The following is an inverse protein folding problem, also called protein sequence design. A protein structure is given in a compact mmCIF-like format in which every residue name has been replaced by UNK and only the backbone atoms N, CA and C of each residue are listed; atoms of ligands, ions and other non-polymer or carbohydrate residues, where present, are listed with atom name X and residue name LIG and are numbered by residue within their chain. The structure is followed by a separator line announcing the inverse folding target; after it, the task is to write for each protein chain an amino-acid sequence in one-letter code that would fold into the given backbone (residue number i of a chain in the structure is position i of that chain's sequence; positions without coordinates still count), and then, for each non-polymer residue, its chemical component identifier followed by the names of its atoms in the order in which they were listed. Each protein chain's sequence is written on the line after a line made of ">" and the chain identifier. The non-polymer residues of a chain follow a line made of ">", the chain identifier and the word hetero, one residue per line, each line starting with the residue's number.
data_IF_263309735093
#
_entry.id   IF_263309735093
#
_cell.length_a   1.000
_cell.length_b   1.000
_cell.length_c   1.000
_cell.angle_alpha   90.00
_cell.angle_beta   90.00
_cell.angle_gamma   90.00
#
_symmetry.space_group_name_H-M   'P 1'
#
loop_
_entity.id
_entity.type
_entity.pdbx_description
1 polymer ?
#
# COMPACT_ATOMS: atom_id res chain seq x y z
N UNK A 1 -1.95 12.99 -19.03
CA UNK A 1 -3.51 12.36 -18.21
C UNK A 1 -3.43 13.11 -17.07
N UNK A 2 -4.51 13.79 -16.38
CA UNK A 2 -4.92 14.65 -15.44
C UNK A 2 -4.87 13.56 -13.92
N UNK A 3 -4.37 13.91 -12.78
CA UNK A 3 -5.19 12.82 -11.23
C UNK A 3 -6.07 12.92 -11.50
N UNK A 4 -7.84 13.84 -12.04
CA UNK A 4 -8.79 13.69 -12.12
C UNK A 4 -9.51 13.26 -12.94
N UNK A 5 -8.88 12.16 -13.80
CA UNK A 5 -9.28 11.38 -14.66
C UNK A 5 -9.42 10.03 -13.91
N UNK A 6 -8.67 10.02 -12.49
CA UNK A 6 -8.79 8.77 -11.66
C UNK A 6 -9.95 9.23 -10.64
N UNK A 7 -10.27 10.24 -10.40
CA UNK A 7 -11.33 10.77 -9.44
C UNK A 7 -12.83 9.68 -9.51
N UNK A 8 -12.71 8.40 -8.63
CA UNK A 8 -13.20 7.69 -8.37
C UNK A 8 -12.73 5.86 -8.54
N UNK A 9 -11.98 6.09 -9.57
CA UNK A 9 -11.63 4.57 -9.88
C UNK A 9 -10.09 4.23 -9.72
N UNK A 10 -9.50 4.97 -8.57
CA UNK A 10 -8.43 4.40 -8.24
C UNK A 10 -8.19 5.11 -6.50
N UNK A 11 -7.61 3.89 -5.97
CA UNK A 11 -7.35 4.51 -4.38
C UNK A 11 -6.05 4.76 -4.05
N UNK A 12 -5.54 5.29 -3.43
CA UNK A 12 -3.87 5.59 -2.92
C UNK A 12 -3.62 4.96 -1.78
N UNK A 13 -2.73 4.18 -2.03
CA UNK A 13 -2.09 3.59 -0.62
C UNK A 13 -0.87 3.91 -0.12
N UNK A 14 -0.44 4.35 0.72
CA UNK A 14 0.79 4.98 0.89
C UNK A 14 1.86 3.74 1.43
N UNK A 15 2.81 3.89 1.08
CA UNK A 15 3.68 2.88 1.96
C UNK A 15 3.98 2.57 3.81
N UNK A 16 3.77 4.29 4.08
CA UNK A 16 3.67 4.45 5.32
C UNK A 16 2.05 3.87 6.57
N UNK A 17 1.22 3.29 5.63
CA UNK A 17 0.30 2.44 6.14
C UNK A 17 0.65 1.24 6.97
N UNK A 18 2.17 0.94 6.04
CA UNK A 18 2.33 -0.66 7.06
C UNK A 18 3.86 -0.62 7.29
N UNK A 19 4.10 0.84 7.05
CA UNK A 19 5.84 1.20 7.84
C UNK A 19 5.80 1.91 8.98
N UNK A 20 4.56 2.68 8.86
CA UNK A 20 5.17 3.76 10.11
C UNK A 20 5.39 3.28 11.09
N UNK A 21 5.49 4.11 12.28
CA UNK A 21 6.00 3.91 13.41
C UNK A 21 5.26 3.81 14.73
N UNK A 22 3.58 4.57 14.17
CA UNK A 22 2.50 4.46 15.17
C UNK A 22 1.74 4.76 14.01
N UNK A 23 0.05 4.54 14.50
CA UNK A 23 -1.02 5.10 13.82
C UNK A 23 -1.44 6.47 14.00
N UNK A 24 -0.89 7.23 14.67
CA UNK A 24 -0.91 9.16 14.82
C UNK A 24 -0.13 9.11 13.70
N UNK A 25 1.23 8.47 13.08
CA UNK A 25 2.06 8.83 12.18
C UNK A 25 2.03 7.98 11.19
N UNK A 26 0.52 7.59 10.47
CA UNK A 26 -0.50 6.91 9.02
C UNK A 26 -0.10 5.55 9.21
N UNK A 27 0.46 4.44 10.21
CA UNK A 27 0.31 3.30 10.09
C UNK A 27 -1.50 3.05 10.20
N UNK A 28 -2.05 1.84 9.14
CA UNK A 28 -3.03 1.66 9.19
C UNK A 28 -3.31 0.06 9.22
N UNK A 29 -2.26 -0.61 9.27
CA UNK A 29 -2.33 -2.08 9.08
C UNK A 29 -1.21 -2.68 10.30
N UNK A 30 -1.09 -3.74 10.55
CA UNK A 30 0.07 -4.00 11.39
C UNK A 30 1.25 -3.80 10.61
N UNK A 31 2.26 -3.40 11.99
CA UNK A 31 3.23 -2.90 11.37
C UNK A 31 4.24 -4.00 10.70
N UNK A 32 4.61 -3.91 8.87
CA UNK A 32 5.69 -4.44 8.69
C UNK A 32 6.42 -4.11 7.78
N UNK A 33 7.84 -5.27 7.48
CA UNK A 33 8.69 -4.51 7.00
C UNK A 33 8.74 -4.67 5.45
N UNK A 34 8.23 -3.51 4.65
CA UNK A 34 8.02 -3.93 3.24
C UNK A 34 8.66 -2.56 2.33
N UNK A 35 9.20 -2.78 1.12
CA UNK A 35 9.41 -1.39 0.45
C UNK A 35 8.83 -1.62 -0.51
N UNK A 36 8.71 -0.38 -1.29
CA UNK A 36 7.53 0.33 -2.36
C UNK A 36 7.65 -0.92 -3.24
N UNK A 37 8.54 -1.39 -4.00
CA UNK A 37 8.52 -2.57 -4.58
C UNK A 37 7.98 -3.93 -4.26
N UNK A 38 7.87 -4.13 -3.06
CA UNK A 38 7.31 -5.45 -2.96
C UNK A 38 5.83 -5.14 -2.44
N UNK A 39 5.52 -3.82 -2.19
CA UNK A 39 3.70 -3.29 -2.11
C UNK A 39 3.35 -3.20 -3.44
N UNK A 40 4.07 -2.43 -4.59
CA UNK A 40 3.71 -2.78 -6.04
C UNK A 40 3.63 -4.56 -6.49
N UNK A 41 3.98 -4.99 -6.24
CA UNK A 41 4.27 -6.56 -6.39
C UNK A 41 3.27 -6.98 -5.96
N UNK A 42 2.80 -7.41 -4.53
CA UNK A 42 1.54 -7.27 -3.84
C UNK A 42 0.25 -7.15 -4.50
N UNK A 43 0.43 -5.48 -4.61
CA UNK A 43 -0.69 -5.03 -5.55
C UNK A 43 -0.85 -5.86 -7.01
N UNK A 44 -0.09 -5.72 -7.89
CA UNK A 44 -0.50 -6.57 -9.26
C UNK A 44 -0.44 -8.23 -8.77
N UNK A 45 -0.22 -8.58 -8.02
CA UNK A 45 -0.50 -10.35 -7.62
C UNK A 45 -1.86 -10.19 -7.38
N UNK A 46 -2.85 -9.07 -6.86
CA UNK A 46 -3.94 -8.80 -5.99
C UNK A 46 -4.72 -8.13 -7.03
N UNK A 47 -4.36 -8.22 -8.49
CA UNK A 47 -5.14 -7.47 -9.44
C UNK A 47 -5.69 -6.11 -9.53
N UNK A 48 -4.63 -5.64 -8.59
CA UNK A 48 -5.05 -4.20 -8.47
C UNK A 48 -4.39 -3.05 -9.30
N UNK A 49 -4.08 -3.45 -10.66
CA UNK A 49 -3.35 -2.77 -11.02
C UNK A 49 -2.52 -1.55 -10.77
N UNK A 50 -1.38 -1.98 -10.12
CA UNK A 50 -0.92 -0.84 -9.31
C UNK A 50 0.31 0.62 -10.07
N UNK A 51 -0.14 1.65 -10.18
CA UNK A 51 0.66 2.62 -10.62
C UNK A 51 1.46 3.17 -9.27
N UNK A 52 2.95 2.92 -9.49
CA UNK A 52 3.99 3.50 -8.76
C UNK A 52 3.75 5.20 -9.03
N UNK A 53 3.77 6.06 -7.82
CA UNK A 53 4.16 7.33 -7.73
C UNK A 53 5.10 7.92 -6.88
N UNK A 54 6.04 8.56 -7.10
CA UNK A 54 6.97 9.31 -6.00
C UNK A 54 6.56 9.99 -5.32
N UNK A 55 6.00 10.01 -4.51
CA UNK A 55 5.28 11.24 -3.24
C UNK A 55 5.79 10.91 -1.57
N UNK A 56 5.73 11.96 -1.12
CA UNK A 56 5.97 12.10 0.36
C UNK A 56 5.17 11.99 1.55
N UNK A 57 4.64 11.12 1.60
CA UNK A 57 3.81 11.29 3.01
C UNK A 57 3.75 12.27 4.04
N UNK A 58 3.11 12.83 3.79
CA UNK A 58 3.30 14.31 5.14
C UNK A 58 3.65 14.32 6.06
N UNK A 59 3.17 12.80 6.74
CA UNK A 59 2.77 12.75 8.34
C UNK A 59 4.28 12.05 8.62
N UNK A 60 4.40 11.20 8.32
CA UNK A 60 5.42 10.22 8.53
C UNK A 60 7.33 10.32 7.71
N UNK A 61 6.47 11.23 6.94
CA UNK A 61 8.16 11.36 5.60
C UNK A 61 8.41 9.80 4.82
N UNK A 62 7.68 9.04 4.80
CA UNK A 62 7.86 8.12 3.95
C UNK A 62 7.69 7.86 2.74
N UNK A 63 8.83 7.95 2.13
CA UNK A 63 8.54 8.24 0.51
C UNK A 63 7.39 6.59 -0.29
N UNK A 64 6.88 6.91 -0.88
CA UNK A 64 5.89 6.11 -1.74
C UNK A 64 4.50 5.91 -1.98
N UNK A 65 4.16 5.88 -2.70
CA UNK A 65 2.76 5.35 -2.91
C UNK A 65 2.49 4.88 -3.79
N UNK A 66 1.55 3.84 -3.85
CA UNK A 66 1.01 3.32 -5.17
C UNK A 66 -0.47 3.80 -5.52
N UNK A 67 -1.17 4.08 -6.27
CA UNK A 67 -2.51 4.44 -6.68
C UNK A 67 -2.88 2.66 -7.44
N UNK A 68 -3.78 2.48 -6.85
CA UNK A 68 -4.33 1.13 -7.25
C UNK A 68 -5.81 1.48 -7.62
N UNK A 69 -6.23 0.21 -8.95
CA UNK A 69 -7.94 0.48 -8.76
C UNK A 69 -8.51 0.13 -7.84
N UNK A 70 -9.85 0.91 -7.93
CA UNK A 70 -10.82 0.74 -6.66
C UNK A 70 -12.01 -0.88 -7.02
N UNK A 71 -11.23 -1.58 -6.62
CA UNK A 71 -11.83 -3.07 -7.10
C UNK A 71 -12.41 -3.22 -5.38
N UNK A 72 -12.51 -2.68 -4.24
CA UNK A 72 -13.06 -2.62 -3.21
C UNK A 72 -12.81 -1.42 -2.02
N UNK A 73 -13.15 -1.56 -0.69
CA UNK A 73 -13.04 -0.64 -0.11
C UNK A 73 -11.61 -0.44 0.34
N UNK A 74 -11.16 0.76 0.60
CA UNK A 74 -9.85 0.95 1.07
C UNK A 74 -9.38 0.38 2.22
N UNK A 75 -10.39 0.02 2.95
CA UNK A 75 -9.83 -0.58 4.57
C UNK A 75 -9.92 -2.27 4.40
N UNK A 76 -10.44 -2.60 3.18
CA UNK A 76 -10.77 -4.32 2.84
C UNK A 76 -8.82 -4.47 2.16
N UNK A 77 -8.91 -3.65 0.96
CA UNK A 77 -7.52 -3.87 0.18
C UNK A 77 -6.64 -3.20 1.39
N UNK A 78 -6.50 -2.50 2.14
CA UNK A 78 -5.27 -2.22 3.30
C UNK A 78 -4.84 -3.86 4.47
N UNK A 79 -5.98 -4.21 4.52
CA UNK A 79 -6.50 -5.98 5.28
C UNK A 79 -5.86 -6.69 4.45
N UNK A 80 -6.42 -7.08 2.87
CA UNK A 80 -5.68 -8.19 2.15
C UNK A 80 -4.05 -8.08 1.93
N UNK A 81 -3.70 -6.29 1.69
CA UNK A 81 -2.32 -6.29 1.50
C UNK A 81 -1.80 -6.83 2.62
N UNK A 82 -2.04 -6.48 3.58
CA UNK A 82 -1.55 -6.40 5.42
C UNK A 82 -1.19 -8.30 5.22
N UNK A 83 -2.23 -9.09 4.81
CA UNK A 83 -2.35 -10.35 5.21
C UNK A 83 -1.10 -11.26 3.77
N UNK A 84 -1.16 -10.68 3.13
CA UNK A 84 -0.35 -11.39 1.63
C UNK A 84 1.22 -11.04 2.41
N UNK A 85 1.38 -9.99 2.91
CA UNK A 85 2.58 -9.80 3.46
C UNK A 85 3.10 -10.37 4.48
N UNK A 86 2.09 -10.76 5.40
CA UNK A 86 2.00 -11.92 6.58
C UNK A 86 2.39 -13.19 5.80
N UNK A 87 2.15 -13.75 4.82
CA UNK A 87 1.92 -14.86 4.33
C UNK A 87 3.65 -15.20 3.87
N UNK A 88 3.81 -13.73 2.95
CA UNK A 88 5.09 -13.71 2.81
C UNK A 88 6.73 -13.77 3.48
N UNK A 89 5.88 -13.76 5.14
CA UNK A 89 7.14 -13.53 5.81
C UNK A 89 7.28 -14.91 6.44
N UNK A 90 5.56 -15.95 6.93
CA UNK A 90 5.39 -17.40 6.70
C UNK A 90 6.58 -18.29 5.91
N UNK A 91 6.10 -18.15 4.73
CA UNK A 91 6.95 -18.98 4.01
C UNK A 91 8.08 -18.88 3.05
N UNK A 92 9.14 -17.93 4.37
CA UNK A 92 10.48 -18.03 4.37
C UNK A 92 11.22 -18.37 5.50
N UNK A 93 11.09 -20.02 5.39
CA UNK A 93 11.63 -20.26 6.93
C UNK A 93 13.23 -19.61 6.53
N UNK A 94 13.74 -19.49 7.88
CA UNK A 94 15.24 -18.68 8.38
C UNK A 94 16.16 -19.89 8.22
#
# INVERSE_FOLDING_TARGET
>A
MSMRDYEGERLVIWLAYFTAPSRAKGRRALKAKIGLKELVDICRELGLDPIEVDKVHPASKIRGLVAVRKVNSKVKIIKEISRKVGQLRSDKPS
#
